data_IF_371771551129
#
_entry.id   IF_371771551129
#
_cell.length_a   1.000
_cell.length_b   1.000
_cell.length_c   1.000
_cell.angle_alpha   90.00
_cell.angle_beta   90.00
_cell.angle_gamma   90.00
#
_symmetry.space_group_name_H-M   'P 1'
#
loop_
_entity.id
_entity.type
_entity.pdbx_description
1 polymer ?
#
# COMPACT_ATOMS: atom_id res chain seq x y z
N UNK A 1 -8.90 -19.84 -11.84
CA UNK A 1 -8.39 -18.19 -11.65
C UNK A 1 -9.73 -18.05 -11.28
N UNK A 2 -9.47 -16.97 -10.38
CA UNK A 2 -10.73 -15.80 -10.22
C UNK A 2 -10.85 -15.09 -10.98
N UNK A 3 -12.06 -14.73 -11.49
CA UNK A 3 -12.48 -13.49 -12.86
C UNK A 3 -12.60 -12.04 -12.04
N UNK A 4 -12.58 -10.99 -13.18
CA UNK A 4 -12.45 -10.08 -12.99
C UNK A 4 -13.57 -9.62 -12.32
N UNK A 5 -14.98 -10.27 -12.83
CA UNK A 5 -16.39 -10.20 -12.44
C UNK A 5 -16.53 -10.58 -10.94
N UNK A 6 -15.99 -11.65 -10.36
CA UNK A 6 -15.67 -12.36 -9.14
C UNK A 6 -15.19 -11.44 -7.76
N UNK A 7 -14.07 -11.21 -8.45
CA UNK A 7 -13.38 -9.84 -7.44
C UNK A 7 -13.88 -8.61 -7.60
N UNK A 8 -14.82 -8.43 -8.29
CA UNK A 8 -15.91 -7.02 -8.27
C UNK A 8 -16.59 -7.53 -7.07
N UNK A 9 -17.24 -8.81 -7.36
CA UNK A 9 -18.56 -9.39 -5.69
C UNK A 9 -17.85 -9.42 -5.00
N UNK A 10 -16.64 -9.51 -4.68
CA UNK A 10 -15.77 -9.62 -3.28
C UNK A 10 -15.91 -7.73 -2.15
N UNK A 11 -15.37 -6.90 -3.62
CA UNK A 11 -15.64 -5.45 -3.47
C UNK A 11 -17.09 -4.92 -3.15
N UNK A 12 -18.02 -5.43 -3.49
CA UNK A 12 -19.38 -5.11 -3.62
C UNK A 12 -19.69 -5.47 -2.12
N UNK A 13 -19.11 -6.32 -1.72
CA UNK A 13 -19.69 -7.43 -0.29
C UNK A 13 -19.05 -6.66 0.87
N UNK A 14 -17.49 -6.84 0.47
CA UNK A 14 -17.29 -5.42 2.21
C UNK A 14 -17.71 -4.38 1.98
N UNK A 15 -18.16 -3.63 1.01
CA UNK A 15 -18.96 -2.38 0.84
C UNK A 15 -20.23 -2.24 1.60
N UNK A 16 -20.35 -3.83 1.56
CA UNK A 16 -22.23 -3.84 1.86
C UNK A 16 -23.10 -3.28 0.87
N UNK A 17 -22.46 -2.86 -0.86
CA UNK A 17 -23.24 -2.41 -1.96
C UNK A 17 -23.56 -3.72 -2.63
N UNK A 18 -24.85 -3.56 -2.77
CA UNK A 18 -25.88 -4.08 -4.04
C UNK A 18 -25.77 -3.71 -5.46
N UNK A 19 -25.47 -5.37 -6.48
CA UNK A 19 -24.96 -5.24 -7.51
C UNK A 19 -25.72 -4.07 -8.84
N UNK A 20 -27.36 -3.78 -8.04
CA UNK A 20 -27.95 -2.24 -8.80
C UNK A 20 -27.32 -1.19 -8.25
N UNK A 21 -27.02 -1.16 -7.17
CA UNK A 21 -26.43 0.28 -6.29
C UNK A 21 -25.38 0.33 -7.09
N UNK A 22 -24.24 -0.30 -7.19
CA UNK A 22 -23.08 -0.24 -8.03
C UNK A 22 -23.34 0.22 -9.97
N UNK A 23 -24.24 -0.62 -10.12
CA UNK A 23 -24.38 -0.34 -11.68
C UNK A 23 -25.00 1.10 -12.02
N UNK A 24 -26.14 1.54 -10.58
CA UNK A 24 -26.47 3.15 -11.14
C UNK A 24 -25.42 4.17 -10.68
N UNK A 25 -24.60 3.52 -9.44
CA UNK A 25 -23.64 4.51 -9.16
C UNK A 25 -21.84 5.15 -10.58
N UNK A 26 -21.91 3.48 -11.13
CA UNK A 26 -21.30 3.98 -12.25
C UNK A 26 -21.94 3.77 -14.00
N UNK A 27 -22.96 4.43 -13.77
CA UNK A 27 -24.04 4.58 -15.34
C UNK A 27 -23.62 3.37 -16.07
N UNK A 28 -24.26 2.58 -15.67
CA UNK A 28 -24.08 1.02 -15.97
C UNK A 28 -25.14 0.37 -16.31
N UNK A 29 -26.35 -0.24 -17.41
CA UNK A 29 -26.96 -0.58 -17.59
C UNK A 29 -27.44 -1.71 -16.75
N UNK A 30 -28.82 -1.61 -16.24
CA UNK A 30 -29.76 -3.00 -15.60
C UNK A 30 -29.14 -4.39 -15.84
N UNK A 31 -28.65 -4.71 -14.31
CA UNK A 31 -28.17 -6.06 -14.50
C UNK A 31 -27.32 -6.53 -15.46
N UNK A 32 -26.24 -5.07 -15.59
CA UNK A 32 -24.83 -5.70 -16.43
C UNK A 32 -23.88 -6.55 -15.63
N UNK A 33 -23.75 -6.47 -14.20
CA UNK A 33 -23.19 -6.90 -13.65
C UNK A 33 -23.82 -8.65 -13.18
N UNK A 34 -25.04 -8.68 -13.57
CA UNK A 34 -25.87 -10.06 -13.29
C UNK A 34 -25.01 -10.68 -15.23
N UNK A 35 -25.00 -10.10 -15.90
CA UNK A 35 -24.61 -10.76 -17.61
C UNK A 35 -23.03 -10.94 -17.51
N UNK A 36 -22.52 -10.38 -17.01
CA UNK A 36 -21.08 -10.16 -16.70
C UNK A 36 -20.68 -11.92 -15.61
N UNK A 37 -21.41 -11.91 -14.81
CA UNK A 37 -21.43 -12.82 -13.56
C UNK A 37 -21.84 -14.41 -14.34
N UNK A 38 -22.86 -14.45 -14.75
CA UNK A 38 -23.21 -15.60 -15.71
C UNK A 38 -22.21 -15.84 -16.78
N UNK A 39 -21.89 -14.59 -17.64
CA UNK A 39 -21.20 -14.85 -19.05
C UNK A 39 -20.07 -15.07 -18.46
N UNK A 40 -18.75 -14.67 -19.79
CA UNK A 40 -17.12 -14.51 -19.47
C UNK A 40 -17.11 -13.59 -18.71
N UNK A 41 -17.46 -12.81 -17.77
CA UNK A 41 -17.11 -12.17 -16.98
C UNK A 41 -15.86 -11.22 -17.33
N UNK A 42 -16.08 -10.45 -18.52
CA UNK A 42 -15.33 -10.03 -19.33
C UNK A 42 -15.75 -7.98 -19.79
N UNK A 43 -14.71 -7.46 -18.98
CA UNK A 43 -15.10 -5.98 -19.11
C UNK A 43 -14.34 -5.35 -19.80
N UNK A 44 -15.15 -3.81 -20.60
CA UNK A 44 -14.42 -3.47 -21.64
C UNK A 44 -13.53 -2.28 -21.24
N UNK A 45 -12.59 -1.74 -21.19
CA UNK A 45 -11.71 -0.67 -20.71
C UNK A 45 -12.65 1.08 -20.24
N UNK A 46 -13.59 1.09 -20.88
CA UNK A 46 -14.81 1.69 -20.81
C UNK A 46 -15.38 2.02 -19.28
N UNK A 47 -15.60 0.49 -18.96
CA UNK A 47 -16.81 0.13 -17.88
C UNK A 47 -15.63 0.05 -17.07
N UNK A 48 -14.36 -0.22 -17.02
CA UNK A 48 -13.04 0.01 -16.25
C UNK A 48 -12.80 1.19 -15.56
N UNK A 49 -12.51 2.58 -16.47
CA UNK A 49 -12.56 3.60 -16.14
C UNK A 49 -13.92 4.26 -15.42
N UNK A 50 -15.41 3.95 -15.78
CA UNK A 50 -15.91 4.41 -15.06
C UNK A 50 -15.79 3.81 -13.66
N UNK A 51 -16.00 2.44 -13.20
CA UNK A 51 -15.87 2.20 -12.12
C UNK A 51 -14.59 3.09 -11.46
N UNK A 52 -13.06 3.29 -12.10
CA UNK A 52 -12.40 4.24 -11.33
C UNK A 52 -12.82 5.06 -11.10
N UNK A 53 -13.70 6.16 -11.82
CA UNK A 53 -14.37 7.29 -11.32
C UNK A 53 -14.97 7.32 -10.80
N UNK A 54 -16.15 6.20 -10.70
CA UNK A 54 -17.06 6.01 -9.63
C UNK A 54 -16.75 5.69 -7.73
N UNK A 55 -15.45 4.69 -7.94
CA UNK A 55 -15.00 4.30 -7.40
C UNK A 55 -13.49 4.36 -7.00
N UNK A 56 -13.19 5.39 -6.20
CA UNK A 56 -11.73 5.53 -6.52
C UNK A 56 -10.62 4.59 -5.54
N UNK A 57 -11.24 4.38 -4.19
CA UNK A 57 -10.77 3.62 -3.70
C UNK A 57 -10.14 2.12 -3.69
N UNK A 58 -11.14 1.39 -4.88
CA UNK A 58 -10.87 0.51 -5.66
C UNK A 58 -9.53 0.52 -6.33
N UNK A 59 -8.79 -0.14 -6.26
CA UNK A 59 -7.58 -0.58 -6.73
C UNK A 59 -7.60 -1.43 -8.10
N UNK A 60 -7.57 -1.06 -9.46
CA UNK A 60 -8.06 -1.45 -10.37
C UNK A 60 -7.36 -2.42 -10.82
N UNK A 61 -5.49 -2.25 -10.39
CA UNK A 61 -5.06 -2.91 -10.58
C UNK A 61 -5.11 -4.59 -10.26
N UNK A 62 -5.55 -4.29 -8.66
CA UNK A 62 -5.56 -5.72 -7.75
C UNK A 62 -7.25 -6.17 -8.40
N UNK A 63 -8.18 -5.14 -9.14
CA UNK A 63 -9.13 -5.53 -9.57
C UNK A 63 -9.06 -6.87 -11.14
N UNK A 64 -8.49 -6.39 -11.91
CA UNK A 64 -7.47 -6.94 -13.29
C UNK A 64 -6.88 -7.87 -12.85
N UNK A 65 -5.62 -8.04 -12.00
CA UNK A 65 -4.76 -9.14 -11.93
C UNK A 65 -4.76 -10.07 -10.73
N UNK A 66 -5.80 -9.40 -9.34
CA UNK A 66 -5.40 -10.44 -8.41
C UNK A 66 -4.71 -10.13 -7.67
N UNK A 67 -3.24 -9.08 -8.08
CA UNK A 67 -2.43 -9.01 -7.28
C UNK A 67 -2.07 -7.72 -6.65
N UNK A 68 -2.21 -7.32 -5.24
CA UNK A 68 -1.70 -6.11 -4.14
C UNK A 68 -3.20 -6.24 -3.94
N UNK A 69 -3.36 -5.20 -2.97
CA UNK A 69 -4.90 -4.99 -2.34
C UNK A 69 -5.69 -4.41 -3.05
N UNK A 70 -7.00 -4.49 -2.36
CA UNK A 70 -8.33 -4.43 -2.95
C UNK A 70 -8.47 -3.05 -2.81
N UNK A 71 -8.26 -2.19 -2.20
CA UNK A 71 -8.70 -1.09 -1.55
C UNK A 71 -7.09 -0.26 -1.53
N UNK A 72 -7.03 0.85 -1.94
CA UNK A 72 -6.00 1.78 -1.87
C UNK A 72 -6.13 2.59 -0.47
N UNK A 73 -5.18 2.48 -0.04
CA UNK A 73 -5.28 3.73 1.33
C UNK A 73 -5.16 5.06 0.95
N UNK A 74 -5.35 5.67 1.46
CA UNK A 74 -5.51 7.45 1.24
C UNK A 74 -3.41 7.39 1.47
N UNK A 75 -2.99 6.60 1.55
CA UNK A 75 -1.23 7.40 0.82
C UNK A 75 -1.40 7.23 -0.97
N UNK A 76 -1.32 8.10 -1.23
CA UNK A 76 -1.72 8.53 -2.91
C UNK A 76 -0.23 8.44 -3.42
N UNK A 77 -0.61 6.91 -4.12
CA UNK A 77 0.22 6.78 -5.43
C UNK A 77 -0.03 6.88 -6.57
N UNK A 78 -0.55 8.32 -6.79
CA UNK A 78 -0.94 8.83 -8.11
C UNK A 78 0.13 8.00 -8.82
N UNK A 79 -0.34 7.53 -10.01
CA UNK A 79 0.10 6.69 -10.85
C UNK A 79 1.06 6.91 -12.04
N UNK A 80 2.00 8.51 -12.01
CA UNK A 80 2.00 9.42 -12.87
C UNK A 80 3.65 9.94 -12.37
N UNK A 81 4.08 9.33 -11.47
CA UNK A 81 5.29 9.61 -11.05
C UNK A 81 6.37 9.03 -10.86
N UNK A 82 7.45 9.21 -11.64
CA UNK A 82 8.91 8.50 -11.33
C UNK A 82 9.55 9.09 -10.00
N UNK A 83 8.86 9.75 -9.07
CA UNK A 83 10.09 10.14 -7.50
C UNK A 83 10.01 8.97 -7.02
N UNK A 84 8.99 7.85 -6.70
CA UNK A 84 9.40 7.03 -6.07
C UNK A 84 10.63 6.01 -5.80
N UNK A 85 11.55 6.25 -7.17
CA UNK A 85 12.66 5.42 -6.93
C UNK A 85 13.90 7.06 -6.51
N UNK A 86 14.10 8.38 -6.48
CA UNK A 86 14.32 9.30 -6.08
C UNK A 86 14.39 9.33 -4.58
N UNK A 87 12.91 9.25 -3.68
CA UNK A 87 12.78 9.33 -2.39
C UNK A 87 13.55 7.94 -1.82
N UNK A 88 13.48 6.69 -2.92
CA UNK A 88 14.29 5.41 -1.84
C UNK A 88 15.57 5.69 -1.85
N UNK A 89 16.00 6.54 -2.94
CA UNK A 89 17.30 6.20 -2.78
C UNK A 89 17.94 7.33 -1.53
N UNK A 90 17.23 8.94 -1.56
CA UNK A 90 17.52 9.54 -0.86
C UNK A 90 17.79 8.84 0.22
N UNK A 91 16.41 7.79 0.70
CA UNK A 91 16.54 7.28 2.09
C UNK A 91 17.38 6.09 2.32
N UNK A 92 18.12 5.73 1.42
CA UNK A 92 18.93 4.76 1.59
C UNK A 92 19.95 5.48 1.81
N UNK A 93 20.65 6.51 1.06
CA UNK A 93 21.64 7.72 1.66
C UNK A 93 21.85 7.98 3.20
N UNK A 94 20.57 8.33 3.34
CA UNK A 94 20.16 8.92 4.92
C UNK A 94 20.14 7.77 5.87
N UNK A 95 20.27 6.55 5.71
CA UNK A 95 20.33 5.45 5.92
C UNK A 95 21.72 4.73 6.71
N UNK A 96 22.80 5.21 5.80
CA UNK A 96 24.02 5.32 5.53
C UNK A 96 24.45 6.66 6.60
N UNK A 97 24.10 7.25 6.55
CA UNK A 97 24.26 8.45 7.37
C UNK A 97 24.56 8.35 8.38
N UNK A 98 23.08 7.49 9.04
CA UNK A 98 22.46 7.44 9.70
C UNK A 98 24.04 6.36 10.96
N UNK A 99 23.50 5.17 10.04
CA UNK A 99 24.60 4.16 10.70
C UNK A 99 25.74 4.36 11.20
N UNK A 100 26.38 5.21 10.25
CA UNK A 100 27.77 6.19 10.34
C UNK A 100 27.92 6.91 11.27
N UNK A 101 27.00 7.93 11.74
CA UNK A 101 27.09 8.11 12.85
C UNK A 101 26.47 7.64 14.35
N UNK A 102 25.95 6.24 14.35
CA UNK A 102 25.81 5.58 15.07
C UNK A 102 26.65 4.95 15.85
N UNK A 103 27.66 4.92 14.53
CA UNK A 103 28.66 3.73 15.01
C UNK A 103 29.96 4.71 15.78
N UNK A 104 30.07 5.90 15.27
CA UNK A 104 30.75 7.04 15.75
C UNK A 104 30.84 6.94 17.28
N UNK A 105 29.48 7.12 17.71
CA UNK A 105 28.69 7.67 18.84
C UNK A 105 28.95 6.34 19.93
N UNK A 106 28.87 4.92 19.31
CA UNK A 106 29.29 4.06 20.08
C UNK A 106 30.80 3.85 20.12
N UNK A 107 31.48 4.31 19.35
CA UNK A 107 33.39 4.86 19.46
C UNK A 107 33.42 5.51 20.99
N UNK A 108 32.79 6.09 21.19
CA UNK A 108 32.93 7.57 21.96
C UNK A 108 32.46 7.13 23.30
N UNK A 109 31.40 6.35 23.40
CA UNK A 109 31.15 5.84 24.56
C UNK A 109 31.99 4.81 25.11
N UNK A 110 32.53 4.08 24.22
CA UNK A 110 33.78 3.18 24.51
C UNK A 110 35.01 3.47 25.00
N UNK A 111 35.05 5.10 24.60
CA UNK A 111 36.31 5.68 25.55
C UNK A 111 36.24 6.03 26.35
N UNK A 112 34.63 6.50 26.49
CA UNK A 112 34.18 7.46 27.65
C UNK A 112 34.32 6.08 28.64
N UNK A 113 33.44 4.96 28.96
CA UNK A 113 33.65 3.85 29.27
C UNK A 113 35.36 3.57 29.64
N UNK A 114 36.22 2.97 29.28
CA UNK A 114 37.44 3.04 29.35
C UNK A 114 38.64 3.95 30.11
N UNK A 115 37.68 5.38 29.97
CA UNK A 115 38.19 6.50 30.69
C UNK A 115 37.84 6.68 32.16
N UNK A 116 36.47 6.12 32.03
CA UNK A 116 36.23 6.01 33.88
C UNK A 116 36.38 4.30 34.49
N UNK A 117 37.89 4.20 35.23
CA UNK A 117 38.08 3.13 35.36
C UNK A 117 36.84 3.11 36.74
N UNK A 118 36.75 2.11 37.01
CA UNK A 118 35.67 2.57 37.93
C UNK A 118 35.94 3.08 39.58
N UNK A 119 35.81 4.41 39.92
CA UNK A 119 35.48 4.87 40.79
C UNK A 119 35.00 4.25 42.24
N UNK A 120 36.17 3.78 43.06
CA UNK A 120 36.30 3.15 44.19
C UNK A 120 35.01 2.77 44.97
N UNK A 121 34.65 1.66 45.23
CA UNK A 121 34.26 1.34 46.76
C UNK A 121 35.47 0.79 47.59
N UNK A 122 36.12 1.13 47.84
CA UNK A 122 37.45 1.17 49.09
C UNK A 122 36.82 2.15 49.65
N UNK A 123 37.26 1.59 51.28
CA UNK A 123 36.56 1.91 52.61
C UNK A 123 35.22 1.42 52.74
N UNK A 124 34.33 0.46 53.47
CA UNK A 124 34.32 0.45 54.72
C UNK A 124 34.91 0.40 55.91
N UNK A 125 35.28 0.88 56.66
CA UNK A 125 35.76 0.33 57.71
C UNK A 125 34.88 -0.84 58.61
#
# INVERSE_FOLDING_TARGET
MMRIIDRLYQYLHFHALSAYAFERACDLSNGYLGKQYRGKGTMGSEVLLKIQECFPDLNIHWLLTGKGRMIRHALSYTSDEEPIVEVVQVLQEQIVLLQKSLADKNELIDLLKKKRPLKRSALAI
#
